data_IF_215889356848
#
_entry.id   IF_215889356848
#
_cell.length_a   1.000
_cell.length_b   1.000
_cell.length_c   1.000
_cell.angle_alpha   90.00
_cell.angle_beta   90.00
_cell.angle_gamma   90.00
#
_symmetry.space_group_name_H-M   'P 1'
#
loop_
_entity.id
_entity.type
_entity.pdbx_description
1 polymer ?
#
# COMPACT_ATOMS: atom_id res chain seq x y z
N UNK A 1 8.88 41.95 -20.63
CA UNK A 1 8.58 42.04 -18.97
C UNK A 1 7.87 40.46 -18.57
N UNK A 2 9.08 39.85 -17.81
CA UNK A 2 8.59 38.68 -17.35
C UNK A 2 7.54 39.19 -15.64
N UNK A 3 6.51 38.65 -15.52
CA UNK A 3 6.01 38.96 -14.44
C UNK A 3 6.30 38.17 -13.35
N UNK A 4 7.04 38.29 -12.58
CA UNK A 4 8.00 38.11 -11.37
C UNK A 4 6.66 37.32 -10.28
N UNK A 5 5.88 38.24 -10.06
CA UNK A 5 4.74 37.72 -9.18
C UNK A 5 3.78 36.14 -10.28
N UNK A 6 3.78 35.90 -11.59
CA UNK A 6 3.65 34.54 -12.01
C UNK A 6 4.07 33.54 -11.94
N UNK A 7 5.69 33.85 -12.14
CA UNK A 7 6.53 32.79 -11.64
C UNK A 7 6.40 32.45 -10.09
N UNK A 8 6.15 33.47 -9.49
CA UNK A 8 5.97 33.00 -8.02
C UNK A 8 5.20 32.22 -7.42
N UNK A 9 4.22 32.50 -7.97
CA UNK A 9 2.73 31.76 -8.01
C UNK A 9 2.70 30.53 -8.71
N UNK A 10 3.29 30.16 -10.00
CA UNK A 10 3.62 29.00 -10.48
C UNK A 10 4.97 28.20 -9.79
N UNK A 11 5.38 28.67 -8.89
CA UNK A 11 6.63 27.87 -8.12
C UNK A 11 6.28 27.59 -6.62
N UNK A 12 5.49 28.47 -6.04
CA UNK A 12 4.65 28.11 -5.06
C UNK A 12 3.26 26.67 -5.28
N UNK A 13 2.82 27.23 -6.20
CA UNK A 13 1.84 25.96 -7.09
C UNK A 13 2.31 24.97 -6.89
N UNK A 14 3.82 24.33 -7.47
CA UNK A 14 4.23 23.52 -7.97
C UNK A 14 5.09 22.89 -6.28
N UNK A 15 5.32 23.86 -5.12
CA UNK A 15 5.55 23.73 -3.77
C UNK A 15 4.16 23.26 -3.23
N UNK A 16 2.85 23.79 -3.44
CA UNK A 16 1.62 23.57 -2.67
C UNK A 16 1.19 22.18 -2.58
N UNK A 17 1.82 21.42 -3.50
CA UNK A 17 1.02 20.09 -3.73
C UNK A 17 1.48 18.72 -2.29
N UNK A 18 0.46 19.26 -1.69
CA UNK A 18 0.64 18.63 -0.58
C UNK A 18 1.04 16.97 -1.10
N UNK A 19 2.22 16.73 -0.20
CA UNK A 19 3.16 15.37 -0.86
C UNK A 19 1.99 14.20 0.20
N UNK A 20 0.96 13.66 0.25
CA UNK A 20 0.52 12.69 1.18
C UNK A 20 1.76 11.57 1.57
N UNK A 21 1.76 11.56 2.96
CA UNK A 21 2.43 10.64 3.56
C UNK A 21 1.97 9.70 4.32
N UNK A 22 2.56 8.95 4.58
CA UNK A 22 1.85 7.51 4.84
C UNK A 22 3.06 6.96 5.81
N UNK A 23 2.53 6.60 7.03
CA UNK A 23 3.77 5.72 7.76
C UNK A 23 2.94 4.98 8.79
N UNK A 24 3.52 3.31 8.76
CA UNK A 24 3.38 2.26 9.35
C UNK A 24 4.49 1.52 9.66
N UNK A 25 4.26 1.04 11.01
CA UNK A 25 5.58 0.55 11.78
C UNK A 25 4.58 -0.68 12.52
N UNK A 26 5.11 -1.80 12.09
CA UNK A 26 4.67 -3.12 13.03
C UNK A 26 5.83 -3.45 14.42
N UNK A 27 5.13 -3.81 15.26
CA UNK A 27 6.33 -4.36 16.04
C UNK A 27 5.93 -5.56 16.58
N UNK A 28 6.37 -6.54 16.79
CA UNK A 28 6.27 -8.36 16.91
C UNK A 28 7.14 -8.63 17.04
N UNK A 29 7.94 -8.89 18.88
CA UNK A 29 8.51 -9.60 19.47
C UNK A 29 9.83 -10.13 18.47
N UNK A 30 10.42 -9.29 18.32
CA UNK A 30 11.93 -9.03 18.01
C UNK A 30 11.76 -9.03 15.96
N UNK A 31 10.61 -8.30 15.75
CA UNK A 31 10.45 -7.95 13.98
C UNK A 31 9.61 -6.84 13.98
N UNK A 32 10.91 -5.50 13.86
CA UNK A 32 10.55 -4.45 13.49
C UNK A 32 10.48 -4.15 11.91
N UNK A 33 8.74 -3.76 11.11
CA UNK A 33 8.60 -3.71 10.18
C UNK A 33 7.77 -2.25 9.78
N UNK A 34 9.04 -1.40 8.88
CA UNK A 34 8.81 -0.09 9.08
C UNK A 34 7.84 0.53 7.24
N UNK A 35 7.33 0.90 7.32
CA UNK A 35 6.66 1.55 6.13
C UNK A 35 6.35 2.41 5.76
N UNK A 36 7.35 3.39 5.01
CA UNK A 36 7.52 4.58 4.73
C UNK A 36 7.03 5.32 3.40
N UNK A 37 5.74 5.84 2.93
CA UNK A 37 5.18 6.29 1.79
C UNK A 37 5.15 8.10 1.83
N UNK A 38 5.68 8.29 0.81
CA UNK A 38 5.82 9.67 0.02
C UNK A 38 4.95 9.60 -1.15
N UNK A 39 3.94 9.85 -1.37
CA UNK A 39 3.29 9.98 -2.63
C UNK A 39 2.68 11.63 -2.87
N UNK A 40 2.78 11.62 -4.33
CA UNK A 40 1.92 13.22 -4.59
C UNK A 40 0.64 12.80 -5.73
N UNK A 41 0.05 11.49 -5.80
CA UNK A 41 -0.42 10.83 -6.57
C UNK A 41 -2.34 11.13 -5.84
N UNK A 42 -3.14 11.99 -6.96
CA UNK A 42 -4.38 12.12 -6.69
C UNK A 42 -5.14 11.05 -6.79
N UNK A 43 -4.86 9.71 -6.29
CA UNK A 43 -6.00 8.33 -7.01
C UNK A 43 -5.40 7.82 -5.49
N UNK A 44 -6.76 7.34 -5.11
CA UNK A 44 -6.94 6.80 -4.02
C UNK A 44 -5.97 5.62 -3.72
N UNK A 45 -5.05 5.57 -2.80
CA UNK A 45 -4.04 4.59 -2.79
C UNK A 45 -3.83 3.63 -1.12
N UNK A 46 -4.64 2.51 -1.60
CA UNK A 46 -4.55 1.69 -0.22
C UNK A 46 -3.14 1.13 0.41
N UNK A 47 -2.70 1.06 1.66
CA UNK A 47 -1.83 0.39 2.08
C UNK A 47 -2.40 -0.57 3.10
N UNK A 48 -2.20 -1.79 2.88
CA UNK A 48 -3.03 -2.96 3.91
C UNK A 48 -1.32 -3.70 4.82
N UNK A 49 -1.84 -4.20 6.24
CA UNK A 49 -1.08 -4.47 7.10
C UNK A 49 -1.90 -5.87 7.53
N UNK A 50 -1.46 -7.55 7.01
CA UNK A 50 -2.61 -8.35 7.27
C UNK A 50 -1.39 -9.17 8.25
N UNK A 51 -2.15 -9.34 9.76
CA UNK A 51 -0.91 -9.78 10.49
C UNK A 51 -1.99 -11.17 10.54
N UNK A 52 -2.37 -12.17 10.54
CA UNK A 52 -3.07 -13.29 10.31
C UNK A 52 -2.84 -14.46 11.94
N UNK A 53 -1.41 -14.72 11.99
CA UNK A 53 -1.40 -15.29 13.36
C UNK A 53 0.18 -14.58 13.76
N UNK A 54 0.00 -13.93 15.49
CA UNK A 54 1.67 -14.04 16.57
C UNK A 54 0.95 -14.57 17.62
N UNK A 55 1.23 -15.43 18.06
CA UNK A 55 1.23 -15.91 19.35
C UNK A 55 2.38 -15.75 20.03
N UNK A 56 2.31 -15.41 21.64
CA UNK A 56 3.15 -15.94 22.38
C UNK A 56 2.62 -16.74 23.29
N UNK A 57 3.37 -17.91 23.60
CA UNK A 57 2.99 -19.07 24.24
C UNK A 57 4.20 -19.38 25.27
N UNK A 58 3.91 -19.41 26.57
CA UNK A 58 4.88 -19.30 27.96
C UNK A 58 4.06 -20.55 28.43
N UNK A 59 5.13 -21.23 28.42
CA UNK A 59 5.01 -22.67 29.60
C UNK A 59 5.95 -22.55 31.01
N UNK A 60 5.72 -22.91 32.11
CA UNK A 60 6.11 -23.15 33.23
C UNK A 60 6.44 -24.04 33.45
N UNK A 61 7.52 -25.06 34.27
CA UNK A 61 7.31 -25.99 34.25
C UNK A 61 8.30 -26.45 35.23
N UNK A 62 8.29 -26.98 36.45
CA UNK A 62 9.45 -27.16 37.42
C UNK A 62 10.40 -25.89 37.96
N UNK A 63 10.10 -24.87 37.72
CA UNK A 63 10.92 -23.61 37.89
C UNK A 63 11.44 -23.36 36.33
N UNK A 64 11.62 -23.98 35.47
CA UNK A 64 11.76 -23.42 33.86
C UNK A 64 10.82 -22.93 33.17
N UNK A 65 11.14 -22.00 32.28
CA UNK A 65 10.85 -21.30 31.62
C UNK A 65 10.39 -21.50 30.28
N UNK A 66 9.58 -22.15 29.40
CA UNK A 66 9.72 -21.97 28.02
C UNK A 66 8.75 -21.07 27.18
N UNK A 67 9.46 -20.40 26.56
CA UNK A 67 8.84 -19.75 25.69
C UNK A 67 8.83 -19.84 24.02
N UNK A 68 7.65 -19.91 23.23
CA UNK A 68 7.63 -19.67 21.93
C UNK A 68 6.74 -18.63 21.16
N UNK A 69 7.15 -18.18 20.33
CA UNK A 69 6.90 -17.05 19.23
C UNK A 69 6.22 -18.00 18.21
N UNK A 70 5.24 -17.34 17.70
CA UNK A 70 4.83 -17.96 16.35
C UNK A 70 4.16 -16.78 16.01
N UNK A 71 5.22 -16.67 14.44
CA UNK A 71 4.68 -15.43 13.89
C UNK A 71 4.39 -16.17 12.62
N UNK A 72 2.89 -16.15 11.49
CA UNK A 72 2.56 -16.48 10.38
C UNK A 72 1.72 -15.73 9.74
N UNK A 73 2.47 -15.81 8.23
CA UNK A 73 2.25 -15.03 7.44
C UNK A 73 1.90 -13.48 7.58
N UNK A 74 2.71 -12.17 8.16
CA UNK A 74 2.62 -10.93 8.28
C UNK A 74 3.19 -10.86 6.46
N UNK A 75 2.07 -9.88 6.21
CA UNK A 75 2.31 -9.38 4.93
C UNK A 75 1.93 -7.68 5.25
N UNK A 76 2.89 -7.12 4.66
CA UNK A 76 2.60 -5.34 4.19
C UNK A 76 2.15 -5.41 2.77
N UNK A 77 1.38 -4.92 2.52
CA UNK A 77 0.79 -4.10 1.15
C UNK A 77 1.07 -3.27 0.61
N UNK A 78 1.52 -2.74 -0.61
CA UNK A 78 1.07 -1.27 -1.23
C UNK A 78 0.42 -1.45 -2.47
N UNK A 79 -1.02 -1.23 -2.61
CA UNK A 79 -2.02 -1.30 -3.89
C UNK A 79 -2.07 0.39 -4.35
N UNK A 80 -1.19 0.96 -5.32
CA UNK A 80 -1.17 1.74 -5.91
C UNK A 80 -2.71 1.31 -7.06
N UNK A 81 -3.86 2.21 -7.06
CA UNK A 81 -4.98 2.07 -8.11
C UNK A 81 -3.79 3.24 -9.28
N UNK A 82 -4.30 2.02 -10.58
CA UNK A 82 -3.95 2.67 -11.56
C UNK A 82 -4.63 4.48 -11.94
N UNK A 83 -4.65 5.46 -12.50
CA UNK A 83 -5.64 6.51 -12.76
C UNK A 83 -6.21 5.73 -14.09
N UNK A 84 -7.73 5.55 -13.72
CA UNK A 84 -8.94 5.25 -14.80
C UNK A 84 -8.49 6.10 -16.49
N UNK A 85 -7.92 5.16 -17.11
CA UNK A 85 -7.49 6.16 -18.54
C UNK A 85 -8.81 5.93 -18.98
N UNK A 86 -9.81 5.73 -19.05
CA UNK A 86 -11.52 6.45 -19.64
C UNK A 86 -11.54 5.29 -20.73
N UNK A 87 -10.50 4.61 -21.08
CA UNK A 87 -10.94 3.48 -22.48
C UNK A 87 -11.22 2.35 -21.65
N UNK A 88 -12.55 2.19 -22.02
CA UNK A 88 -12.88 0.60 -21.76
C UNK A 88 -12.04 -0.30 -22.64
N UNK A 89 -11.68 -0.91 -22.45
CA UNK A 89 -10.95 -2.11 -23.61
C UNK A 89 -12.53 -2.82 -24.33
N UNK A 90 -12.50 -2.44 -25.87
CA UNK A 90 -13.89 -3.02 -26.49
C UNK A 90 -13.68 -4.49 -25.73
N UNK A 91 -14.74 -4.51 -25.69
CA UNK A 91 -14.77 -6.61 -24.91
C UNK A 91 -14.38 -6.89 -26.41
N UNK A 92 -13.66 -8.75 -26.06
CA UNK A 92 -12.60 -9.21 -26.98
C UNK A 92 -13.97 -9.71 -27.67
N UNK A 93 -13.55 -9.51 -29.34
CA UNK A 93 -14.53 -9.34 -30.44
C UNK A 93 -14.45 -11.48 -30.28
N UNK A 94 -15.74 -11.99 -29.75
CA UNK A 94 -16.27 -13.42 -29.73
C UNK A 94 -16.33 -13.66 -30.57
N UNK A 95 -15.63 -14.80 -31.31
CA UNK A 95 -16.24 -15.08 -32.99
C UNK A 95 -17.37 -15.78 -32.84
N UNK A 96 -18.56 -15.67 -33.61
CA UNK A 96 -19.35 -16.50 -33.90
C UNK A 96 -19.28 -17.79 -33.97
N UNK A 97 -19.60 -18.76 -33.22
CA UNK A 97 -19.98 -20.03 -33.11
C UNK A 97 -20.84 -20.22 -34.36
N UNK A 98 -20.00 -20.87 -35.52
CA UNK A 98 -20.68 -21.56 -36.45
C UNK A 98 -21.47 -22.98 -36.23
N UNK A 99 -22.92 -22.30 -36.09
CA UNK A 99 -23.33 -23.70 -36.22
C UNK A 99 -23.32 -24.67 -37.74
N UNK A 100 -22.80 -25.48 -37.58
CA UNK A 100 -22.66 -26.76 -38.20
C UNK A 100 -24.04 -27.74 -38.08
N UNK A 101 -24.99 -27.36 -39.27
CA UNK A 101 -26.09 -28.24 -39.26
C UNK A 101 -27.53 -27.32 -39.41
#
# INVERSE_FOLDING_TARGET
MVNIKSILNMAKKLFKRSKGYDKITLRLYGLDVEVKRKTNIDVPHEVTVVVPRVEFRKKIKDGEEDVEIIMNSITVVHSPRHKDLGTSSQPPNIPKRINRE
#
